data_IF_258853517380
#
_entry.id   IF_258853517380
#
_cell.length_a   1.000
_cell.length_b   1.000
_cell.length_c   1.000
_cell.angle_alpha   90.00
_cell.angle_beta   90.00
_cell.angle_gamma   90.00
#
_symmetry.space_group_name_H-M   'P 1'
#
loop_
_entity.id
_entity.type
_entity.pdbx_description
1 polymer ?
#
# COMPACT_ATOMS: atom_id res chain seq x y z
N UNK A 1 53.73 -8.80 6.67
CA UNK A 1 52.14 -9.07 5.46
C UNK A 1 51.44 -10.02 6.00
N UNK A 2 51.32 -10.48 7.19
CA UNK A 2 50.61 -11.61 8.00
C UNK A 2 49.43 -11.04 8.08
N UNK A 3 48.81 -10.16 9.37
CA UNK A 3 47.78 -9.40 9.39
C UNK A 3 46.92 -8.96 8.91
N UNK A 4 46.97 -8.21 7.87
CA UNK A 4 45.94 -7.60 6.44
C UNK A 4 45.26 -9.56 5.87
N UNK A 5 45.80 -10.22 5.94
CA UNK A 5 45.33 -11.98 5.32
C UNK A 5 44.47 -12.47 6.22
N UNK A 6 44.46 -11.92 7.32
CA UNK A 6 43.46 -12.95 8.66
C UNK A 6 42.27 -11.79 8.92
N UNK A 7 42.97 -10.62 8.63
CA UNK A 7 41.08 -9.38 8.58
C UNK A 7 40.28 -9.65 7.94
N UNK A 8 40.98 -9.98 6.35
CA UNK A 8 40.31 -9.95 5.45
C UNK A 8 39.31 -11.57 4.89
N UNK A 9 40.30 -12.60 5.50
CA UNK A 9 39.44 -14.12 5.42
C UNK A 9 38.09 -13.54 6.33
N UNK A 10 38.36 -13.36 7.19
CA UNK A 10 37.15 -13.29 9.07
C UNK A 10 36.18 -12.12 8.28
N UNK A 11 36.31 -11.20 7.52
CA UNK A 11 35.05 -10.34 6.73
C UNK A 11 34.06 -11.30 6.26
N UNK A 12 35.26 -11.37 5.09
CA UNK A 12 34.82 -12.94 4.05
C UNK A 12 33.64 -14.31 4.61
N UNK A 13 33.94 -14.64 5.30
CA UNK A 13 33.41 -15.40 5.97
C UNK A 13 32.02 -14.84 6.58
N UNK A 14 32.21 -13.64 6.84
CA UNK A 14 30.84 -13.40 7.66
C UNK A 14 29.48 -12.32 6.95
N UNK A 15 30.15 -12.18 5.59
CA UNK A 15 29.31 -11.81 5.01
C UNK A 15 28.56 -13.08 4.37
N UNK A 16 28.99 -14.36 4.14
CA UNK A 16 28.42 -15.31 3.49
C UNK A 16 27.24 -16.19 4.37
N UNK A 17 27.83 -15.65 6.07
CA UNK A 17 26.84 -16.25 7.14
C UNK A 17 25.47 -15.35 6.72
N UNK A 18 25.48 -14.41 6.68
CA UNK A 18 24.37 -13.30 6.54
C UNK A 18 23.35 -13.73 5.23
N UNK A 19 24.10 -13.66 4.18
CA UNK A 19 23.66 -14.36 2.89
C UNK A 19 22.53 -15.51 3.37
N UNK A 20 22.81 -16.57 4.32
CA UNK A 20 22.48 -17.83 4.69
C UNK A 20 21.47 -17.81 5.32
N UNK A 21 21.15 -16.79 6.31
CA UNK A 21 20.12 -16.72 7.57
C UNK A 21 18.82 -15.80 6.77
N UNK A 22 19.13 -15.00 5.92
CA UNK A 22 17.99 -14.53 5.28
C UNK A 22 17.73 -15.71 4.07
N UNK A 23 16.80 -16.04 4.46
CA UNK A 23 16.19 -16.99 2.96
C UNK A 23 15.72 -15.49 2.06
N UNK A 24 16.77 -15.29 1.53
CA UNK A 24 16.07 -14.35 0.02
C UNK A 24 15.03 -14.87 -0.76
N UNK A 25 13.42 -14.97 -0.06
CA UNK A 25 12.58 -14.62 -0.74
C UNK A 25 12.95 -13.62 -1.57
N UNK A 26 13.32 -13.63 -2.66
CA UNK A 26 13.59 -12.63 -3.48
C UNK A 26 12.01 -11.92 -3.55
N UNK A 27 11.79 -10.97 -3.27
CA UNK A 27 11.07 -10.02 -3.68
C UNK A 27 10.62 -10.24 -4.71
N UNK A 28 9.85 -10.77 -5.74
CA UNK A 28 9.93 -10.67 -6.72
C UNK A 28 9.65 -9.50 -7.72
N UNK A 29 10.73 -8.70 -8.50
CA UNK A 29 10.79 -7.92 -8.87
C UNK A 29 9.35 -7.25 -10.02
N UNK A 30 8.99 -8.08 -10.86
CA UNK A 30 7.88 -7.78 -11.43
C UNK A 30 6.21 -7.31 -9.81
N UNK A 31 6.35 -7.92 -9.13
CA UNK A 31 5.73 -7.69 -7.98
C UNK A 31 5.95 -5.78 -7.43
N UNK A 32 7.07 -6.14 -7.41
CA UNK A 32 7.78 -4.43 -7.39
C UNK A 32 7.23 -3.45 -7.86
N UNK A 33 7.66 -3.69 -9.17
CA UNK A 33 7.19 -2.86 -10.43
C UNK A 33 5.60 -2.79 -10.47
N UNK A 34 4.55 -3.67 -10.08
CA UNK A 34 3.28 -3.84 -9.78
C UNK A 34 2.91 -3.26 -9.14
N UNK A 35 3.31 -3.12 -7.58
CA UNK A 35 3.56 -1.86 -6.65
C UNK A 35 3.31 -0.89 -6.93
N UNK A 36 4.56 -0.32 -7.84
CA UNK A 36 5.36 0.96 -7.77
C UNK A 36 3.83 1.62 -9.13
N UNK A 37 3.50 0.41 -10.04
CA UNK A 37 2.84 1.04 -11.00
C UNK A 37 1.18 1.64 -10.22
N UNK A 38 0.93 1.07 -9.05
CA UNK A 38 -0.54 1.12 -8.29
C UNK A 38 -0.46 2.07 -7.38
N UNK A 39 1.00 2.29 -6.67
CA UNK A 39 1.15 3.43 -6.31
C UNK A 39 1.32 5.03 -6.83
N UNK A 40 2.01 4.87 -8.42
CA UNK A 40 1.86 6.19 -9.25
C UNK A 40 0.47 6.71 -9.64
N UNK A 41 -0.14 5.39 -9.55
CA UNK A 41 -1.78 5.43 -9.95
C UNK A 41 -2.60 6.34 -8.96
N UNK A 42 -2.03 5.70 -7.93
CA UNK A 42 -2.47 6.61 -6.36
C UNK A 42 -1.66 8.04 -6.71
N UNK A 43 -1.37 8.25 -6.68
CA UNK A 43 -0.31 9.51 -6.89
C UNK A 43 -0.75 10.71 -7.43
N UNK A 44 -1.44 10.02 -8.72
CA UNK A 44 -2.29 11.24 -9.78
C UNK A 44 -3.53 11.93 -8.90
N UNK A 45 -4.13 10.79 -7.72
CA UNK A 45 -5.23 11.45 -6.80
C UNK A 45 -4.88 11.93 -5.35
N UNK A 46 -3.47 11.40 -5.16
CA UNK A 46 -2.95 12.25 -3.87
C UNK A 46 -3.00 13.37 -3.94
N UNK A 47 -2.54 13.99 -5.14
CA UNK A 47 -1.99 15.06 -4.97
C UNK A 47 -2.98 16.61 -5.42
N UNK A 48 -3.76 15.92 -5.79
CA UNK A 48 -5.04 17.05 -5.87
C UNK A 48 -5.68 16.68 -4.88
N UNK A 49 -5.91 15.80 -4.01
CA UNK A 49 -6.27 15.73 -2.57
C UNK A 49 -6.04 16.85 -1.57
N UNK A 50 -4.75 16.87 -1.68
CA UNK A 50 -3.44 17.10 -0.48
C UNK A 50 -3.87 18.84 -0.98
N UNK A 51 -3.86 19.33 -2.22
CA UNK A 51 -4.09 20.79 -2.69
C UNK A 51 -5.41 20.80 -2.13
N UNK A 52 -6.68 20.41 -3.05
CA UNK A 52 -8.15 20.49 -2.62
C UNK A 52 -7.97 20.41 -0.65
N UNK A 53 -7.66 20.15 -0.12
CA UNK A 53 -7.36 20.29 1.68
C UNK A 53 -6.67 20.98 2.31
N UNK A 54 -5.66 21.46 1.29
CA UNK A 54 -5.15 23.22 1.96
C UNK A 54 -3.63 22.35 2.52
N UNK A 55 -3.49 21.25 2.34
CA UNK A 55 -2.22 20.62 3.11
C UNK A 55 -0.53 20.56 2.82
N UNK A 56 -0.01 21.34 3.36
CA UNK A 56 0.88 22.48 2.81
C UNK A 56 2.80 21.75 3.24
N UNK A 57 2.34 21.01 4.24
CA UNK A 57 3.64 20.33 5.26
C UNK A 57 3.04 19.15 4.98
N UNK A 58 4.43 18.16 5.37
CA UNK A 58 4.68 17.04 5.32
C UNK A 58 3.57 16.17 6.53
N UNK A 59 3.86 17.32 7.81
CA UNK A 59 3.03 17.08 9.01
C UNK A 59 2.03 16.86 9.17
N UNK A 60 0.91 18.17 8.43
CA UNK A 60 -0.13 17.92 7.96
C UNK A 60 -0.66 16.96 7.03
N UNK A 61 0.17 16.67 5.81
CA UNK A 61 -0.02 15.56 5.40
C UNK A 61 -0.19 14.43 6.18
N UNK A 62 0.81 13.81 7.21
CA UNK A 62 0.52 12.96 7.53
C UNK A 62 -0.48 12.65 9.04
N UNK A 63 -1.00 13.99 9.48
CA UNK A 63 -1.78 13.81 10.46
C UNK A 63 -3.69 13.63 9.60
N UNK A 64 -3.64 13.90 8.57
CA UNK A 64 -4.75 14.29 7.40
C UNK A 64 -4.81 12.82 6.75
N UNK A 65 -3.72 12.04 6.84
CA UNK A 65 -3.74 11.15 5.65
C UNK A 65 -5.35 10.32 5.53
N UNK A 66 -5.85 10.15 6.52
CA UNK A 66 -7.13 9.25 6.37
C UNK A 66 -7.90 9.84 5.26
N UNK A 67 -8.06 11.36 5.38
CA UNK A 67 -9.13 12.46 5.02
C UNK A 67 -8.43 12.36 3.12
N UNK A 68 -7.44 12.75 2.83
CA UNK A 68 -6.00 12.45 1.61
C UNK A 68 -6.89 10.77 1.01
N UNK A 69 -6.93 9.69 1.75
CA UNK A 69 -7.07 8.84 1.52
C UNK A 69 -9.00 8.10 0.92
N UNK A 70 -10.19 9.45 2.02
CA UNK A 70 -10.90 9.34 1.79
C UNK A 70 -11.54 10.35 0.12
N UNK A 71 -10.75 11.11 0.00
CA UNK A 71 -11.11 12.54 -1.19
C UNK A 71 -10.41 11.58 -2.56
N UNK A 72 -9.02 10.51 -2.35
CA UNK A 72 -8.73 9.91 -3.26
C UNK A 72 -10.25 8.84 -3.67
N UNK A 73 -10.76 8.17 -2.56
CA UNK A 73 -11.90 7.26 -2.70
C UNK A 73 -13.06 7.76 -3.79
N UNK A 74 -13.31 9.37 -3.01
CA UNK A 74 -14.20 9.98 -3.70
C UNK A 74 -13.89 10.47 -5.37
N UNK A 75 -12.69 10.63 -5.19
CA UNK A 75 -11.95 11.32 -6.54
C UNK A 75 -12.32 9.83 -7.81
N UNK A 76 -11.76 8.33 -7.75
CA UNK A 76 -11.80 7.51 -8.35
C UNK A 76 -13.22 7.13 -8.44
N UNK A 77 -14.02 7.68 -7.65
CA UNK A 77 -15.62 7.18 -8.07
C UNK A 77 -15.74 5.41 -7.55
N UNK A 78 -14.84 5.60 -6.33
CA UNK A 78 -15.60 4.49 -5.59
C UNK A 78 -15.88 3.97 -4.31
N UNK A 79 -16.73 5.08 -4.04
CA UNK A 79 -18.38 5.77 -2.88
C UNK A 79 -18.90 5.31 -3.72
N UNK A 80 -20.40 4.71 -3.34
CA UNK A 80 -21.42 5.12 -3.46
C UNK A 80 -22.09 6.53 -2.49
N UNK A 81 -23.56 6.66 -3.27
CA UNK A 81 -24.55 7.70 -3.39
C UNK A 81 -23.85 8.08 -1.23
N UNK A 82 -24.31 7.04 -0.85
CA UNK A 82 -24.75 6.61 1.39
C UNK A 82 -22.52 7.27 1.66
N UNK A 83 -21.97 6.89 0.91
CA UNK A 83 -20.54 7.07 1.48
C UNK A 83 -19.71 5.94 1.81
N UNK A 84 -20.27 4.53 1.02
CA UNK A 84 -19.57 3.40 1.26
C UNK A 84 -18.98 3.22 0.30
N UNK A 85 -17.78 2.29 0.59
CA UNK A 85 -17.07 1.53 -0.78
C UNK A 85 -17.59 0.58 -1.75
N UNK A 86 -17.89 0.76 -2.84
CA UNK A 86 -17.93 -0.06 -3.77
C UNK A 86 -17.21 -0.78 -3.84
N UNK A 87 -17.23 -1.97 -3.65
CA UNK A 87 -16.64 -3.16 -3.78
C UNK A 87 -16.25 -3.52 -4.98
N UNK A 88 -17.16 -3.63 -5.80
CA UNK A 88 -16.78 -3.73 -7.26
C UNK A 88 -16.04 -2.92 -8.04
N UNK A 89 -16.15 -1.79 -7.81
CA UNK A 89 -15.79 -0.20 -8.39
C UNK A 89 -14.42 -0.74 -7.75
N UNK A 90 -13.44 -0.79 -6.49
CA UNK A 90 -12.19 -0.64 -5.88
C UNK A 90 -12.02 -1.99 -6.45
N UNK A 91 -12.48 -3.14 -6.46
CA UNK A 91 -11.78 -4.17 -7.08
C UNK A 91 -11.06 -4.09 -9.10
N UNK A 92 -12.58 -3.45 -9.55
CA UNK A 92 -11.97 -3.39 -10.65
C UNK A 92 -10.85 -2.41 -10.78
N UNK A 93 -10.64 -1.35 -10.56
CA UNK A 93 -9.61 -0.99 -10.51
C UNK A 93 -8.30 -1.24 -10.01
N UNK A 94 -8.43 -1.93 -8.84
CA UNK A 94 -7.14 -2.82 -8.57
C UNK A 94 -6.79 -3.44 -9.33
N UNK A 95 -7.61 -4.44 -10.07
CA UNK A 95 -7.10 -5.82 -11.09
C UNK A 95 -7.02 -5.17 -12.11
N UNK A 96 -7.40 -3.73 -12.50
CA UNK A 96 -6.58 -3.68 -13.83
C UNK A 96 -5.15 -3.01 -14.13
N UNK A 97 -4.84 -3.14 -13.25
CA UNK A 97 -3.07 -2.90 -12.32
C UNK A 97 -2.58 -4.07 -12.18
N UNK A 98 -2.90 -5.38 -11.92
CA UNK A 98 -2.77 -6.13 -11.47
C UNK A 98 -2.23 -7.31 -12.62
N UNK A 99 -0.78 -7.62 -13.07
CA UNK A 99 -1.06 -9.07 -13.52
C UNK A 99 -1.45 -10.25 -13.59
N UNK A 100 -1.53 -10.97 -14.60
CA UNK A 100 -2.20 -11.98 -13.96
C UNK A 100 -2.26 -13.22 -13.08
N UNK A 101 -0.82 -13.43 -13.07
CA UNK A 101 -0.21 -14.44 -11.92
C UNK A 101 -0.57 -14.03 -10.28
N UNK A 102 -1.08 -12.80 -10.39
CA UNK A 102 -1.05 -12.32 -8.74
C UNK A 102 -2.54 -12.02 -8.46
N UNK A 103 -3.55 -12.38 -9.69
CA UNK A 103 -4.78 -11.66 -9.15
C UNK A 103 -5.40 -12.78 -8.06
N UNK A 104 -5.49 -14.42 -8.21
CA UNK A 104 -5.96 -14.95 -6.83
C UNK A 104 -5.58 -14.67 -5.69
N UNK A 105 -4.49 -14.21 -5.69
CA UNK A 105 -3.56 -13.57 -4.13
C UNK A 105 -4.42 -12.24 -4.02
N UNK A 106 -4.60 -11.26 -5.05
CA UNK A 106 -4.79 -10.36 -4.81
C UNK A 106 -6.27 -10.21 -4.27
N UNK A 107 -6.92 -11.07 -5.23
CA UNK A 107 -8.53 -11.43 -4.42
C UNK A 107 -8.52 -11.68 -2.74
N UNK A 108 -7.62 -12.46 -2.68
CA UNK A 108 -7.48 -13.23 -1.33
C UNK A 108 -7.34 -12.12 -0.46
N UNK A 109 -5.86 -11.22 -0.58
CA UNK A 109 -6.13 -9.65 -0.04
C UNK A 109 -7.16 -8.79 -0.03
N UNK A 110 -7.90 -8.65 -0.81
CA UNK A 110 -8.65 -8.16 -1.23
C UNK A 110 -9.78 -8.25 -0.09
N UNK A 111 -10.67 -9.25 0.05
CA UNK A 111 -11.22 -10.40 0.46
C UNK A 111 -11.27 -10.19 1.76
N UNK A 112 -10.24 -9.91 2.82
CA UNK A 112 -9.71 -9.42 4.16
C UNK A 112 -10.32 -8.03 4.04
N UNK A 113 -10.09 -6.63 3.27
CA UNK A 113 -10.60 -5.84 3.16
C UNK A 113 -11.97 -5.48 2.94
N UNK A 114 -12.96 -6.51 2.58
CA UNK A 114 -14.39 -6.43 2.40
C UNK A 114 -15.07 -5.82 3.72
N UNK A 115 -15.16 -6.50 5.21
CA UNK A 115 -15.47 -5.69 6.15
C UNK A 115 -15.55 -4.81 6.06
N UNK A 116 -14.31 -4.01 5.96
CA UNK A 116 -14.80 -2.78 6.01
C UNK A 116 -15.06 -1.62 5.02
N UNK A 117 -15.75 -2.32 3.54
CA UNK A 117 -16.48 -1.69 2.79
C UNK A 117 -17.71 -0.91 3.02
N UNK A 118 -18.68 -1.80 4.62
CA UNK A 118 -19.49 -1.45 4.64
C UNK A 118 -19.58 -0.27 5.09
N UNK A 119 -18.51 0.49 5.80
CA UNK A 119 -18.76 1.79 6.94
C UNK A 119 -18.82 2.73 5.70
N UNK A 120 -19.59 3.69 6.66
CA UNK A 120 -19.97 5.43 5.90
C UNK A 120 -18.52 5.93 6.43
N UNK A 121 -17.59 6.03 5.19
CA UNK A 121 -16.33 6.91 5.31
C UNK A 121 -16.62 8.28 4.36
N UNK A 122 -18.03 8.42 4.20
CA UNK A 122 -18.65 9.57 3.34
C UNK A 122 -19.09 10.71 4.95
N UNK A 123 -19.54 9.85 5.76
CA UNK A 123 -19.85 10.67 7.57
C UNK A 123 -19.44 12.73 7.10
N UNK A 124 -20.32 13.08 7.13
CA UNK A 124 -19.47 14.46 7.19
C UNK A 124 -19.02 14.87 8.56
N UNK A 125 -19.51 14.01 9.65
CA UNK A 125 -19.77 14.54 10.78
C UNK A 125 -18.12 13.70 11.79
N UNK A 126 -17.50 12.92 11.02
CA UNK A 126 -16.44 12.20 11.11
C UNK A 126 -14.79 13.05 11.06
N UNK A 127 -15.37 13.83 11.78
CA UNK A 127 -13.95 14.44 11.84
C UNK A 127 -12.42 13.68 12.01
N UNK A 128 -11.26 14.52 10.71
CA UNK A 128 -10.18 13.86 10.98
C UNK A 128 -11.06 12.03 10.06
N UNK A 129 -11.72 12.04 9.64
CA UNK A 129 -11.78 10.53 8.61
C UNK A 129 -11.58 9.67 9.15
N UNK A 130 -11.72 9.63 10.71
CA UNK A 130 -11.14 8.30 11.73
C UNK A 130 -12.11 7.08 11.01
N UNK A 131 -12.91 6.90 10.33
CA UNK A 131 -13.38 5.85 10.15
C UNK A 131 -12.93 4.96 8.85
N UNK A 132 -11.88 5.57 8.14
CA UNK A 132 -11.27 5.35 7.49
C UNK A 132 -10.23 4.53 7.15
N UNK A 133 -9.86 4.93 8.98
CA UNK A 133 -8.61 4.03 9.49
C UNK A 133 -8.21 2.57 9.05
N UNK A 134 -9.09 1.76 9.15
CA UNK A 134 -9.34 0.35 9.25
C UNK A 134 -8.79 0.13 7.81
N UNK A 135 -9.75 0.78 6.77
CA UNK A 135 -9.44 0.25 5.22
C UNK A 135 -8.00 1.40 4.91
N UNK A 136 -7.59 1.73 4.97
CA UNK A 136 -6.25 2.32 5.30
C UNK A 136 -5.55 1.08 5.71
N UNK A 137 -5.19 0.80 7.00
CA UNK A 137 -4.17 -0.41 7.33
C UNK A 137 -4.40 -1.63 6.30
N UNK A 138 -6.23 -2.11 6.11
CA UNK A 138 -5.68 -2.92 4.57
C UNK A 138 -5.11 -3.16 4.36
N UNK A 139 -5.44 -2.00 3.58
CA UNK A 139 -4.75 -1.61 1.51
C UNK A 139 -3.08 -1.64 1.95
N UNK A 140 -3.00 -1.43 3.18
CA UNK A 140 -0.89 -0.99 3.40
C UNK A 140 -0.65 -2.53 3.69
N UNK A 141 -2.01 -3.43 4.58
CA UNK A 141 -1.15 -4.63 4.42
C UNK A 141 -1.72 -5.40 2.95
N UNK A 142 -2.32 -5.30 2.17
CA UNK A 142 -2.70 -5.82 1.14
C UNK A 142 -1.27 -5.35 -0.11
N UNK A 143 -0.56 -4.71 0.17
CA UNK A 143 0.52 -4.23 -0.78
C UNK A 143 1.78 -4.84 0.20
N UNK A 144 1.55 -5.00 0.98
CA UNK A 144 3.02 -5.44 1.47
C UNK A 144 2.60 -7.23 1.63
N UNK A 145 1.88 -7.54 1.49
CA UNK A 145 1.10 -9.24 1.24
C UNK A 145 1.09 -9.69 0.25
N UNK A 146 1.03 -9.10 -0.57
CA UNK A 146 0.74 -9.33 -2.61
C UNK A 146 1.97 -9.72 -2.78
N UNK A 147 3.00 -9.22 -2.43
CA UNK A 147 4.66 -9.35 -3.13
C UNK A 147 5.13 -10.44 -2.56
N UNK A 148 4.77 -11.09 -1.31
CA UNK A 148 5.19 -12.51 -0.05
C UNK A 148 5.05 -13.55 -0.63
N UNK A 149 6.25 -14.20 -1.10
CA UNK A 149 6.26 -15.24 -0.97
C UNK A 149 5.92 -16.22 -1.23
#
# INVERSE_FOLDING_TARGET
>A
MTLLLRIGLSCILLLQSLTAVYGAAALDEKCLDMVQELMSSQLGHIVPCINELGLTTPKERGANYNCIMKCVLARAETLTPEGRISVMRAVSFILEKIPNEYIEKALTEIAKCQEYANIDVGDPNDKGCTKMRPLVACGIDFIFNICKV
#
